data_IF_348934142142
#
_entry.id   IF_348934142142
#
_cell.length_a   1.000
_cell.length_b   1.000
_cell.length_c   1.000
_cell.angle_alpha   90.00
_cell.angle_beta   90.00
_cell.angle_gamma   90.00
#
_symmetry.space_group_name_H-M   'P 1'
#
loop_
_entity.id
_entity.type
_entity.pdbx_description
1 polymer ?
#
# COMPACT_ATOMS: atom_id res chain seq x y z
N UNK A 1 -17.75 9.37 1.06
CA UNK A 1 -17.86 8.45 -0.03
C UNK A 1 -16.47 7.76 -0.20
N UNK A 2 -16.13 6.44 -0.10
CA UNK A 2 -14.53 6.20 -0.55
C UNK A 2 -14.81 5.42 -1.85
N UNK A 3 -13.75 6.01 -2.71
CA UNK A 3 -12.96 5.41 -3.90
C UNK A 3 -11.87 4.59 -3.92
N UNK A 4 -11.73 3.57 -4.02
CA UNK A 4 -10.22 2.64 -4.04
C UNK A 4 -9.61 2.12 -5.31
N UNK A 5 -8.70 2.87 -5.22
CA UNK A 5 -8.14 2.16 -6.94
C UNK A 5 -6.42 1.78 -6.70
N UNK A 6 -5.69 0.85 -7.48
CA UNK A 6 -4.79 0.16 -7.84
C UNK A 6 -4.12 0.85 -9.17
N UNK A 7 -3.09 1.20 -8.87
CA UNK A 7 -1.42 1.31 -9.78
C UNK A 7 -0.76 0.39 -10.04
N UNK A 8 0.46 0.20 -11.32
CA UNK A 8 1.11 -0.33 -11.65
C UNK A 8 2.27 1.02 -10.90
N UNK A 9 3.47 0.64 -11.08
CA UNK A 9 4.17 1.67 -10.67
C UNK A 9 5.81 1.23 -11.12
N UNK A 10 6.90 1.53 -11.37
CA UNK A 10 8.23 1.24 -11.51
C UNK A 10 8.67 2.43 -10.74
N UNK A 11 10.64 1.83 -10.44
CA UNK A 11 11.41 2.87 -9.98
C UNK A 11 11.66 4.07 -10.71
N UNK A 12 11.32 4.12 -11.70
CA UNK A 12 11.80 5.59 -13.19
C UNK A 12 10.12 6.46 -12.82
N UNK A 13 9.24 6.26 -11.63
CA UNK A 13 8.30 7.47 -11.68
C UNK A 13 8.28 7.54 -10.29
N UNK A 14 9.51 7.91 -9.75
CA UNK A 14 9.74 8.10 -8.27
C UNK A 14 10.18 9.62 -8.23
N UNK A 15 9.52 10.29 -7.93
CA UNK A 15 9.60 12.16 -8.15
C UNK A 15 10.83 12.33 -6.59
N UNK A 16 10.33 11.61 -5.80
CA UNK A 16 10.76 12.15 -3.97
C UNK A 16 10.62 10.79 -3.08
N UNK A 17 10.95 10.86 -2.24
CA UNK A 17 11.19 9.71 -0.90
C UNK A 17 9.90 9.84 -0.69
N UNK A 18 8.52 10.66 -0.69
CA UNK A 18 7.50 10.28 0.05
C UNK A 18 7.09 11.00 1.28
N UNK A 19 6.41 10.69 2.20
CA UNK A 19 6.50 10.72 3.37
C UNK A 19 5.25 11.81 3.99
N UNK A 20 4.42 12.22 3.15
CA UNK A 20 3.65 13.60 3.71
C UNK A 20 4.21 14.90 3.46
N UNK A 21 3.12 15.84 3.62
CA UNK A 21 3.44 17.15 3.56
C UNK A 21 4.30 17.48 4.59
N UNK A 22 5.26 18.54 4.68
CA UNK A 22 6.18 19.16 5.92
C UNK A 22 5.32 20.46 6.21
N UNK A 23 4.59 20.82 5.17
CA UNK A 23 3.50 22.07 5.61
C UNK A 23 2.75 22.11 6.30
N UNK A 24 1.76 20.84 6.10
CA UNK A 24 0.94 20.09 6.72
C UNK A 24 0.89 19.26 8.53
N UNK A 25 2.35 19.05 8.32
CA UNK A 25 3.10 18.52 10.13
C UNK A 25 2.75 17.45 9.54
N UNK A 26 2.54 16.32 8.58
CA UNK A 26 2.58 14.94 7.98
C UNK A 26 3.43 14.50 8.91
N UNK A 27 3.34 13.50 9.34
CA UNK A 27 4.73 12.03 9.78
C UNK A 27 4.13 11.02 8.94
N UNK A 28 4.69 10.45 7.66
CA UNK A 28 3.93 9.46 7.29
C UNK A 28 5.34 9.27 6.70
N UNK A 29 5.23 7.28 6.80
CA UNK A 29 6.15 6.25 6.63
C UNK A 29 5.98 6.22 5.43
N UNK A 30 6.55 6.27 3.99
CA UNK A 30 6.44 5.10 3.35
C UNK A 30 7.03 3.52 3.73
N UNK A 31 6.31 2.64 3.22
CA UNK A 31 6.83 1.47 3.50
C UNK A 31 7.02 0.28 2.00
N UNK A 32 7.77 -0.22 1.70
CA UNK A 32 7.55 -1.18 0.32
C UNK A 32 8.11 -1.87 1.09
N UNK A 33 7.36 -3.39 0.57
CA UNK A 33 7.23 -4.56 0.97
C UNK A 33 7.05 -5.88 -0.32
N UNK A 34 7.60 -6.41 -0.27
CA UNK A 34 7.56 -7.63 -0.79
C UNK A 34 5.93 -8.42 -0.95
N UNK A 35 5.38 -8.69 -1.95
CA UNK A 35 3.61 -9.15 -1.85
C UNK A 35 4.25 -10.18 -0.85
N UNK A 36 4.75 -11.34 -0.54
CA UNK A 36 4.60 -12.67 0.21
C UNK A 36 5.15 -11.99 1.72
N UNK A 37 5.54 -10.99 2.27
CA UNK A 37 5.52 -10.28 3.22
C UNK A 37 4.28 -9.83 3.37
N UNK A 38 3.68 -8.72 2.62
CA UNK A 38 2.50 -8.61 2.81
C UNK A 38 0.96 -9.41 3.46
N UNK A 39 1.19 -10.73 2.24
CA UNK A 39 0.13 -11.78 2.39
C UNK A 39 0.55 -12.26 3.70
N UNK A 40 1.44 -12.80 4.65
CA UNK A 40 1.81 -13.16 5.76
C UNK A 40 1.54 -12.19 6.88
N UNK A 41 1.70 -10.58 6.81
CA UNK A 41 1.50 -9.63 7.35
C UNK A 41 -0.37 -9.43 7.50
N UNK A 42 -0.53 -9.62 6.69
CA UNK A 42 -2.51 -10.06 6.85
C UNK A 42 -2.98 -10.85 7.34
N UNK A 43 -2.24 -12.02 7.58
CA UNK A 43 -2.95 -13.48 7.57
C UNK A 43 -2.41 -13.17 9.27
N UNK A 44 -0.92 -12.22 9.49
CA UNK A 44 -0.78 -12.35 10.98
C UNK A 44 -1.62 -11.46 11.94
N UNK A 45 -2.75 -10.40 10.95
CA UNK A 45 -3.57 -9.57 11.60
C UNK A 45 -2.21 -8.27 12.03
N UNK A 46 -1.45 -7.75 11.49
CA UNK A 46 -0.44 -6.89 11.53
C UNK A 46 -1.03 -5.60 11.14
N UNK A 47 -2.08 -5.88 9.58
CA UNK A 47 -2.56 -5.24 8.90
C UNK A 47 -3.53 -5.05 9.52
N UNK A 48 -4.70 -3.63 10.25
CA UNK A 48 -5.70 -3.78 10.49
C UNK A 48 -6.73 -2.85 10.11
N UNK A 49 -6.42 -1.67 9.25
CA UNK A 49 -6.98 -1.00 8.34
C UNK A 49 -7.49 -1.69 7.42
N UNK A 50 -9.20 -1.22 7.21
CA UNK A 50 -10.19 -1.68 6.57
C UNK A 50 -9.98 -1.43 4.59
N UNK A 51 -9.90 -0.13 4.03
CA UNK A 51 -9.41 0.02 2.92
C UNK A 51 -7.75 -0.56 2.63
N UNK A 52 -6.70 -0.39 3.28
CA UNK A 52 -5.91 -1.35 3.06
C UNK A 52 -6.34 -2.76 2.87
N UNK A 53 -6.75 -3.19 3.64
CA UNK A 53 -7.18 -5.16 3.75
C UNK A 53 -8.20 -5.10 2.70
N UNK A 54 -8.70 -4.48 2.39
CA UNK A 54 -9.57 -4.11 0.81
C UNK A 54 -8.84 -4.27 -0.52
N UNK A 55 -7.88 -3.48 -0.59
CA UNK A 55 -7.19 -3.33 -1.71
C UNK A 55 -6.10 -4.29 -1.83
N UNK A 56 -5.35 -4.81 -0.96
CA UNK A 56 -4.73 -6.13 -1.00
C UNK A 56 -5.26 -7.28 -1.57
N UNK A 57 -6.08 -7.62 -0.70
CA UNK A 57 -7.54 -9.04 -0.88
C UNK A 57 -8.20 -8.17 -2.47
N UNK A 58 -8.35 -7.68 -3.25
CA UNK A 58 -8.85 -6.71 -4.26
C UNK A 58 -7.21 -7.29 -5.45
N UNK A 59 -5.86 -6.97 -4.90
CA UNK A 59 -5.09 -7.31 -5.83
C UNK A 59 -4.48 -8.89 -6.34
N UNK A 60 -4.80 -9.39 -4.69
CA UNK A 60 -4.82 -11.06 -4.53
C UNK A 60 -5.59 -11.82 -5.26
N UNK A 61 -7.32 -11.33 -5.29
CA UNK A 61 -8.07 -11.83 -6.22
C UNK A 61 -7.66 -11.92 -7.51
N UNK A 62 -7.14 -10.44 -8.11
CA UNK A 62 -7.62 -10.54 -8.97
C UNK A 62 -5.80 -10.74 -9.68
N UNK A 63 -5.12 -11.07 -9.13
CA UNK A 63 -4.02 -11.82 -9.54
C UNK A 63 -2.52 -10.62 -10.32
N UNK A 64 -3.18 -9.16 -9.43
CA UNK A 64 -2.48 -8.17 -9.30
C UNK A 64 -0.65 -8.29 -8.46
N UNK A 65 -1.01 -8.99 -7.74
CA UNK A 65 -0.07 -9.24 -6.94
C UNK A 65 0.37 -10.67 -7.34
N UNK A 66 1.35 -10.96 -7.82
CA UNK A 66 1.88 -12.05 -8.62
C UNK A 66 3.51 -12.35 -7.33
#
# INVERSE_FOLDING_TARGET
KIHLYTAGYDESMKVHQGGGNIEENEEIQVLEYSFDEVKTMVYRGEIMDAKTLILLQYGILKGLIL
#
